data_IF_161141259210
#
_entry.id   IF_161141259210
#
_cell.length_a   1.000
_cell.length_b   1.000
_cell.length_c   1.000
_cell.angle_alpha   90.00
_cell.angle_beta   90.00
_cell.angle_gamma   90.00
#
_symmetry.space_group_name_H-M   'P 1'
#
loop_
_entity.id
_entity.type
_entity.pdbx_description
1 polymer ?
#
# COMPACT_ATOMS: atom_id res chain seq x y z
N UNK A 1 -15.51 -1.78 -7.16
CA UNK A 1 -15.25 -0.16 -7.29
C UNK A 1 -13.71 0.09 -7.16
N UNK A 2 -12.95 0.70 -8.53
CA UNK A 2 -11.81 1.04 -8.44
C UNK A 2 -12.27 2.17 -7.65
N UNK A 3 -11.63 2.52 -6.88
CA UNK A 3 -12.00 4.08 -5.56
C UNK A 3 -11.32 5.33 -6.85
N UNK A 4 -12.09 6.27 -7.49
CA UNK A 4 -11.86 7.43 -7.79
C UNK A 4 -10.63 8.13 -7.07
N UNK A 5 -10.75 7.83 -5.91
CA UNK A 5 -9.37 8.54 -5.04
C UNK A 5 -8.31 7.76 -5.35
N UNK A 6 -8.05 6.77 -5.76
CA UNK A 6 -6.42 5.94 -6.18
C UNK A 6 -6.19 6.57 -7.47
N UNK A 7 -7.55 7.07 -8.09
CA UNK A 7 -6.72 7.29 -9.85
C UNK A 7 -6.35 9.02 -9.57
N UNK A 8 -7.17 9.87 -8.86
CA UNK A 8 -6.85 11.16 -8.54
C UNK A 8 -5.52 11.34 -7.91
N UNK A 9 -5.13 10.30 -6.80
CA UNK A 9 -3.72 10.13 -6.61
C UNK A 9 -2.73 9.93 -7.85
N UNK A 10 -3.25 9.02 -7.93
CA UNK A 10 -2.15 8.76 -9.72
C UNK A 10 -1.80 9.79 -10.79
N UNK A 11 -2.98 10.08 -11.01
CA UNK A 11 -2.90 11.47 -11.28
C UNK A 11 -1.81 12.57 -11.16
N UNK A 12 -2.10 13.05 -9.79
CA UNK A 12 -1.40 14.20 -9.09
C UNK A 12 0.03 13.82 -8.95
N UNK A 13 0.49 12.61 -8.75
CA UNK A 13 1.97 12.00 -8.38
C UNK A 13 2.30 12.05 -10.10
N UNK A 14 1.64 11.65 -10.72
CA UNK A 14 1.99 12.13 -12.27
C UNK A 14 2.51 13.11 -12.86
N UNK A 15 1.75 13.99 -12.37
CA UNK A 15 2.20 15.53 -12.39
C UNK A 15 3.30 16.22 -11.80
N UNK A 16 3.19 16.00 -10.53
CA UNK A 16 4.24 15.91 -9.63
C UNK A 16 5.78 15.12 -10.25
N UNK A 17 5.47 13.49 -11.13
CA UNK A 17 6.49 12.99 -11.81
C UNK A 17 7.12 13.75 -12.89
N UNK A 18 6.45 14.61 -13.42
CA UNK A 18 6.58 14.80 -14.71
C UNK A 18 7.04 16.42 -14.61
N UNK A 19 6.94 17.15 -13.22
CA UNK A 19 7.74 18.45 -13.49
C UNK A 19 8.50 18.36 -12.04
N UNK A 20 9.18 16.49 -12.06
CA UNK A 20 10.64 16.66 -11.05
C UNK A 20 10.50 17.48 -9.53
N UNK A 21 9.08 17.57 -9.05
CA UNK A 21 8.57 18.25 -7.70
C UNK A 21 8.24 17.33 -6.87
N UNK A 22 8.51 15.91 -7.41
CA UNK A 22 8.34 14.79 -6.05
C UNK A 22 10.03 15.02 -5.31
N UNK A 23 9.90 15.12 -4.07
CA UNK A 23 10.91 14.86 -2.84
C UNK A 23 10.83 13.85 -2.58
N UNK A 24 11.37 13.01 -1.89
CA UNK A 24 11.56 12.04 -0.94
C UNK A 24 11.67 12.20 0.30
N UNK A 25 10.47 11.77 1.45
CA UNK A 25 10.76 11.93 2.32
C UNK A 25 11.58 11.17 3.38
N UNK A 26 12.85 10.88 3.44
CA UNK A 26 13.73 9.89 4.01
C UNK A 26 13.73 10.27 5.31
N UNK A 27 13.11 9.33 5.85
CA UNK A 27 13.29 9.11 7.34
C UNK A 27 13.61 8.07 8.41
N UNK A 28 14.07 7.68 9.12
CA UNK A 28 14.49 6.34 10.14
C UNK A 28 12.74 5.82 9.73
N UNK A 29 12.85 4.72 9.57
CA UNK A 29 11.83 3.90 9.30
C UNK A 29 12.04 2.00 10.35
N UNK A 30 11.44 1.99 11.25
CA UNK A 30 11.49 0.37 11.56
C UNK A 30 10.82 -0.21 10.21
N UNK A 31 12.10 -1.39 9.44
CA UNK A 31 12.32 -2.23 8.43
C UNK A 31 11.06 -2.87 8.80
N UNK A 32 11.53 -3.64 10.04
CA UNK A 32 10.49 -4.81 10.35
C UNK A 32 9.11 -4.91 10.88
N UNK A 33 8.77 -3.50 11.20
CA UNK A 33 7.39 -3.17 10.72
C UNK A 33 6.69 -2.58 10.06
N UNK A 34 7.13 -2.50 9.29
CA UNK A 34 7.31 -2.07 7.56
C UNK A 34 6.96 -3.24 6.92
N UNK A 35 7.87 -4.56 7.05
CA UNK A 35 7.40 -5.58 6.48
C UNK A 35 6.47 -6.35 6.95
N UNK A 36 6.15 -6.40 7.80
CA UNK A 36 4.87 -6.82 8.49
C UNK A 36 3.44 -5.99 7.89
N UNK A 37 3.64 -4.86 7.76
CA UNK A 37 2.38 -4.47 6.84
C UNK A 37 2.28 -4.97 5.60
N UNK A 38 3.37 -5.21 4.79
CA UNK A 38 3.33 -5.95 3.61
C UNK A 38 2.74 -7.39 4.14
N UNK A 39 3.28 -7.63 4.63
CA UNK A 39 2.70 -9.15 5.22
C UNK A 39 0.87 -9.51 5.32
N UNK A 40 0.47 -8.70 6.04
CA UNK A 40 -0.79 -8.63 6.55
C UNK A 40 -1.47 -8.14 5.39
N UNK A 41 -1.03 -7.13 4.53
CA UNK A 41 -2.26 -6.41 3.50
C UNK A 41 -1.76 -7.45 2.53
N UNK A 42 -1.09 -7.86 2.19
CA UNK A 42 -0.83 -9.05 1.22
C UNK A 42 -1.77 -10.60 1.31
N UNK A 43 -1.85 -10.70 2.50
CA UNK A 43 -2.33 -12.16 3.65
C UNK A 43 -4.08 -11.88 3.44
N UNK A 44 -4.05 -10.85 3.72
CA UNK A 44 -5.75 -9.63 3.69
C UNK A 44 -5.97 -10.03 2.27
N UNK A 45 -5.88 -9.59 0.97
CA UNK A 45 -5.69 -9.25 -0.51
C UNK A 45 -5.88 -11.17 -1.06
N UNK A 46 -4.95 -11.81 -0.55
CA UNK A 46 -4.76 -13.01 -1.30
C UNK A 46 -5.62 -14.02 -0.50
N UNK A 47 -6.33 -14.06 1.00
CA UNK A 47 -7.48 -14.60 1.71
C UNK A 47 -8.69 -14.31 0.65
N UNK A 48 -9.21 -12.83 0.04
CA UNK A 48 -10.21 -12.64 -0.52
C UNK A 48 -10.87 -13.29 -1.71
N UNK A 49 -9.37 -14.19 -2.63
CA UNK A 49 -9.33 -15.06 -3.72
C UNK A 49 -9.11 -16.54 -3.01
N UNK A 50 -9.29 -16.83 -2.17
CA UNK A 50 -8.24 -17.83 -2.03
C UNK A 50 -7.15 -18.52 -2.34
N UNK A 51 -6.00 -17.49 -1.99
CA UNK A 51 -5.12 -17.89 -2.57
C UNK A 51 -3.84 -17.51 -1.57
N UNK A 52 -2.64 -18.34 -1.68
CA UNK A 52 -2.20 -17.96 -0.46
C UNK A 52 -0.99 -17.45 -0.61
N UNK A 53 -0.39 -16.26 0.55
CA UNK A 53 0.58 -14.99 0.33
C UNK A 53 1.55 -15.65 1.07
N UNK A 54 3.22 -15.55 1.04
CA UNK A 54 4.07 -15.62 2.03
C UNK A 54 5.25 -14.72 1.93
N UNK A 55 5.65 -14.45 2.83
CA UNK A 55 6.37 -13.54 3.11
C UNK A 55 8.08 -14.26 3.06
N UNK A 56 9.37 -13.90 2.76
CA UNK A 56 10.13 -14.45 2.68
C UNK A 56 11.77 -13.65 2.69
N UNK A 57 12.29 -13.70 4.00
CA UNK A 57 13.41 -12.73 4.40
C UNK A 57 14.93 -13.16 4.77
N UNK A 58 15.55 -12.61 4.11
CA UNK A 58 16.55 -12.85 4.50
C UNK A 58 17.33 -12.48 6.09
N UNK A 59 18.29 -13.56 6.48
CA UNK A 59 18.49 -13.19 7.91
C UNK A 59 19.35 -12.00 8.09
N UNK A 60 19.80 -11.40 7.39
CA UNK A 60 20.36 -10.19 7.25
C UNK A 60 20.45 -9.05 6.94
N UNK A 61 18.42 -8.83 6.96
CA UNK A 61 18.14 -7.85 6.98
C UNK A 61 18.13 -6.45 8.04
N UNK A 62 18.80 -5.06 8.19
CA UNK A 62 18.43 -4.27 9.10
C UNK A 62 17.04 -4.10 9.76
N UNK A 63 17.25 -3.69 10.93
CA UNK A 63 16.16 -3.63 12.02
C UNK A 63 15.36 -1.93 11.48
N UNK A 64 16.42 -1.13 11.00
CA UNK A 64 16.21 0.49 11.00
C UNK A 64 16.93 0.64 9.52
N UNK A 65 16.00 1.69 8.41
CA UNK A 65 16.50 1.93 7.25
C UNK A 65 15.95 3.42 7.30
N UNK A 66 17.38 4.27 6.67
CA UNK A 66 16.43 5.41 6.34
C UNK A 66 15.77 5.19 4.56
N UNK A 67 14.59 5.54 4.66
CA UNK A 67 13.64 5.43 3.41
C UNK A 67 12.36 6.56 3.76
N UNK A 68 11.77 6.54 2.20
CA UNK A 68 10.68 7.08 2.39
C UNK A 68 9.47 5.86 2.59
N UNK A 69 9.35 5.73 3.43
CA UNK A 69 8.02 4.72 3.67
C UNK A 69 6.69 4.90 3.03
N UNK A 70 6.65 5.66 2.78
CA UNK A 70 4.90 5.77 2.30
C UNK A 70 5.48 5.50 0.61
N UNK A 71 6.03 6.33 0.15
CA UNK A 71 6.57 6.11 -1.98
C UNK A 71 6.86 4.25 -1.78
N UNK A 72 7.75 3.79 -0.64
CA UNK A 72 8.08 2.42 -0.58
C UNK A 72 6.96 1.84 -0.72
N UNK A 73 6.15 1.85 0.25
CA UNK A 73 4.68 1.30 0.57
C UNK A 73 3.48 1.44 -1.09
N UNK A 74 3.57 2.05 -1.78
CA UNK A 74 3.00 2.81 -2.69
C UNK A 74 2.80 1.57 -3.83
N UNK A 75 4.88 2.07 -4.05
CA UNK A 75 5.03 0.77 -4.91
C UNK A 75 4.84 -0.80 -4.67
N UNK A 76 4.95 -1.32 -3.40
CA UNK A 76 4.89 -3.15 -3.12
C UNK A 76 3.12 -3.19 -2.77
N UNK A 77 2.56 -1.97 -3.03
CA UNK A 77 1.24 -2.50 -2.48
C UNK A 77 0.40 -2.98 -4.28
N UNK A 78 1.01 -2.09 -4.99
CA UNK A 78 0.63 -1.75 -6.54
C UNK A 78 1.16 -2.82 -6.39
N UNK A 79 1.92 -3.73 -6.71
CA UNK A 79 2.96 -4.70 -7.21
C UNK A 79 2.02 -6.28 -6.19
N UNK A 80 1.87 -6.22 -4.92
CA UNK A 80 1.30 -7.00 -4.25
C UNK A 80 -0.51 -7.62 -5.17
N UNK A 81 -1.16 -6.12 -5.04
CA UNK A 81 -2.55 -6.25 -5.40
C UNK A 81 -2.51 -6.62 -7.18
N UNK A 82 -1.85 -6.37 -7.71
CA UNK A 82 -1.38 -6.84 -9.29
C UNK A 82 -1.36 -8.38 -9.35
N UNK A 83 -0.40 -8.51 -8.42
CA UNK A 83 0.02 -10.27 -8.16
C UNK A 83 -1.40 -11.02 -7.89
N UNK A 84 -1.61 -10.42 -6.90
CA UNK A 84 -3.24 -11.14 -6.60
C UNK A 84 -4.31 -11.23 -7.42
N UNK A 85 -4.27 -9.70 -8.21
CA UNK A 85 -5.47 -9.66 -9.12
C UNK A 85 -5.33 -10.62 -10.18
N UNK A 86 -3.90 -10.88 -10.92
CA UNK A 86 -3.82 -11.59 -12.09
C UNK A 86 -3.61 -12.99 -12.00
N UNK A 87 -3.79 -13.27 -10.84
CA UNK A 87 -3.84 -15.14 -9.93
C UNK A 87 -4.78 -15.63 -9.82
N UNK A 88 -5.46 -16.75 -10.80
CA UNK A 88 -7.00 -17.51 -10.15
C UNK A 88 -6.72 -18.25 -9.22
N UNK A 89 -5.47 -18.91 -9.18
CA UNK A 89 -4.92 -19.82 -7.93
C UNK A 89 -3.47 -19.99 -8.17
N UNK A 90 -3.40 -20.62 -6.67
CA UNK A 90 -2.34 -20.89 -6.48
C UNK A 90 -1.67 -19.70 -5.16
N UNK A 91 -0.24 -19.38 -5.72
CA UNK A 91 0.51 -18.17 -4.77
C UNK A 91 1.02 -16.97 -5.21
N UNK A 92 0.86 -15.97 -3.85
CA UNK A 92 1.59 -14.74 -4.48
C UNK A 92 3.24 -14.90 -3.12
N UNK A 93 4.60 -14.83 -3.53
CA UNK A 93 5.41 -14.46 -2.61
C UNK A 93 5.65 -13.33 -2.71
N UNK A 94 6.14 -12.88 -1.40
CA UNK A 94 7.05 -11.16 -1.39
C UNK A 94 7.83 -12.12 -0.81
N UNK A 95 9.24 -11.74 -1.22
CA UNK A 95 10.50 -12.15 -1.10
C UNK A 95 11.79 -10.69 -1.15
N UNK A 96 12.22 -10.25 0.91
CA UNK A 96 13.10 -9.62 0.77
C UNK A 96 14.63 -9.90 0.67
N UNK A 97 15.32 -9.31 0.56
CA UNK A 97 16.78 -9.41 0.13
C UNK A 97 17.78 -8.71 0.28
N UNK A 98 19.11 -8.14 0.94
CA UNK A 98 20.15 -7.80 1.14
C UNK A 98 21.06 -8.39 0.15
N UNK A 99 21.14 -7.11 -0.72
CA UNK A 99 22.14 -7.27 -2.30
C UNK A 99 23.79 -6.78 -1.34
N UNK A 100 24.64 -6.03 -2.53
CA UNK A 100 25.81 -5.56 -2.06
C UNK A 100 25.49 -4.52 -1.52
N UNK A 101 26.25 -3.74 -0.65
CA UNK A 101 26.32 -2.59 0.03
C UNK A 101 24.79 -2.01 0.55
N UNK A 102 24.74 -0.97 0.22
CA UNK A 102 22.83 -0.37 0.92
C UNK A 102 21.90 -0.92 -0.34
N UNK A 103 21.96 -1.65 -1.03
CA UNK A 103 20.89 -2.03 -2.03
C UNK A 103 20.13 -3.11 -1.48
N UNK A 104 18.66 -2.74 -1.55
CA UNK A 104 18.08 -4.03 -0.76
C UNK A 104 16.84 -4.49 -2.19
N UNK A 105 16.56 -5.14 -2.23
CA UNK A 105 15.86 -5.96 -3.33
C UNK A 105 14.41 -6.51 -3.06
N UNK A 106 12.97 -6.69 -3.44
CA UNK A 106 11.83 -7.30 -2.99
C UNK A 106 11.37 -7.48 -3.99
N UNK A 107 11.18 -8.84 -4.29
CA UNK A 107 10.70 -9.83 -5.43
C UNK A 107 9.08 -10.13 -5.23
N UNK A 108 8.58 -10.02 -5.75
CA UNK A 108 7.22 -9.97 -6.07
C UNK A 108 6.70 -11.18 -6.85
N UNK A 109 6.38 -12.52 -6.63
CA UNK A 109 6.29 -13.47 -7.44
C UNK A 109 4.92 -14.32 -7.34
N UNK A 110 4.50 -14.00 -8.67
CA UNK A 110 2.95 -14.81 -8.55
C UNK A 110 2.81 -15.92 -9.42
N UNK A 111 1.78 -17.28 -9.48
CA UNK A 111 1.74 -17.88 -10.14
C UNK A 111 0.50 -18.20 -11.45
N UNK A 112 0.17 -16.67 -11.99
CA UNK A 112 -0.81 -16.00 -12.32
C UNK A 112 -0.48 -16.49 -13.85
N UNK A 113 -1.42 -15.37 -14.92
CA UNK A 113 -1.55 -15.85 -16.38
C UNK A 113 -0.03 -15.40 -16.45
N UNK A 114 1.04 -14.66 -16.34
CA UNK A 114 2.26 -14.38 -17.08
C UNK A 114 1.61 -13.44 -18.05
N UNK A 115 3.41 -12.52 -18.41
CA UNK A 115 2.83 -11.66 -19.74
C UNK A 115 3.88 -11.94 -20.60
N UNK A 116 3.16 -11.86 -22.01
CA UNK A 116 3.73 -12.40 -23.17
C UNK A 116 5.16 -11.43 -23.32
N UNK A 117 6.16 -12.24 -23.90
CA UNK A 117 7.48 -11.28 -24.42
C UNK A 117 7.21 -9.99 -24.71
N UNK A 118 6.06 -9.80 -25.80
CA UNK A 118 5.72 -8.93 -26.82
C UNK A 118 5.58 -7.64 -26.04
N UNK A 119 4.90 -7.88 -24.58
CA UNK A 119 3.93 -6.76 -23.54
C UNK A 119 5.16 -6.51 -22.80
N UNK A 120 6.31 -6.90 -22.46
CA UNK A 120 7.07 -7.40 -20.83
C UNK A 120 7.91 -5.39 -21.33
N UNK A 121 8.46 -4.52 -22.24
CA UNK A 121 8.96 -3.31 -22.46
C UNK A 121 7.40 -2.52 -21.95
N UNK A 122 6.25 -2.82 -22.76
CA UNK A 122 5.73 -2.07 -22.35
C UNK A 122 4.50 -1.90 -21.29
N UNK A 123 4.74 -2.62 -20.16
CA UNK A 123 4.06 -2.70 -19.03
C UNK A 123 4.26 -1.22 -17.95
N UNK A 124 4.89 -0.43 -18.32
CA UNK A 124 5.42 0.27 -17.72
C UNK A 124 5.40 1.84 -18.30
N UNK A 125 4.70 1.52 -19.22
CA UNK A 125 4.77 2.62 -20.07
C UNK A 125 2.99 2.94 -19.72
N UNK A 126 2.74 4.45 -19.60
CA UNK A 126 1.63 5.18 -19.05
C UNK A 126 0.25 4.50 -19.92
N UNK A 127 -0.93 4.22 -19.03
CA UNK A 127 -2.02 3.64 -19.96
C UNK A 127 -1.89 2.25 -20.39
N UNK A 128 -1.21 1.74 -20.45
CA UNK A 128 -0.82 0.94 -21.31
C UNK A 128 -1.19 -0.54 -20.44
N UNK A 129 -2.59 -1.59 -20.86
CA UNK A 129 -2.95 -2.92 -20.37
C UNK A 129 -2.93 -4.05 -21.47
N UNK A 130 -2.29 -4.94 -20.86
CA UNK A 130 -2.09 -5.95 -21.80
C UNK A 130 -3.40 -6.75 -21.82
N UNK A 131 -3.75 -6.91 -23.49
CA UNK A 131 -5.55 -6.72 -24.10
C UNK A 131 -5.67 -8.32 -23.59
N UNK A 132 -5.90 -8.73 -22.52
CA UNK A 132 -6.59 -9.98 -22.40
C UNK A 132 -8.38 -10.28 -22.02
N UNK A 133 -8.36 -10.89 -23.09
CA UNK A 133 -10.28 -10.82 -22.68
C UNK A 133 -10.67 -11.87 -21.61
N UNK A 134 -10.20 -12.21 -20.80
CA UNK A 134 -10.79 -12.98 -20.34
C UNK A 134 -10.56 -11.99 -18.60
N UNK A 135 -9.18 -11.10 -18.17
CA UNK A 135 -9.27 -10.26 -17.20
C UNK A 135 -9.50 -8.64 -17.49
N UNK A 136 -10.54 -8.69 -18.17
CA UNK A 136 -11.60 -6.98 -18.24
C UNK A 136 -11.29 -6.44 -16.87
N UNK A 137 -10.69 -6.61 -16.22
CA UNK A 137 -10.66 -5.67 -14.87
C UNK A 137 -10.11 -4.27 -15.31
N UNK A 138 -10.79 -3.43 -14.40
CA UNK A 138 -10.78 -2.04 -14.46
C UNK A 138 -9.26 -1.44 -13.60
N UNK A 139 -8.67 -1.00 -14.56
CA UNK A 139 -7.06 -0.57 -13.78
C UNK A 139 -6.84 0.50 -14.33
N UNK A 140 -5.99 1.84 -14.18
CA UNK A 140 -5.85 2.96 -14.63
C UNK A 140 -4.41 2.61 -15.81
N UNK A 141 -3.53 1.34 -15.65
CA UNK A 141 -2.68 1.54 -16.64
C UNK A 141 -1.49 2.38 -16.20
N UNK A 142 -1.43 3.06 -14.93
CA UNK A 142 -0.63 4.05 -14.48
C UNK A 142 0.13 3.54 -13.36
N UNK A 143 -0.33 2.77 -12.61
CA UNK A 143 0.73 2.37 -11.44
C UNK A 143 2.02 1.75 -11.91
N UNK A 144 1.86 1.06 -12.40
CA UNK A 144 3.63 0.56 -12.85
C UNK A 144 4.59 1.25 -13.37
N UNK A 145 4.01 2.25 -14.13
CA UNK A 145 4.42 3.19 -14.59
C UNK A 145 5.05 4.48 -13.77
N UNK A 146 4.46 4.87 -12.18
CA UNK A 146 4.12 5.35 -11.58
C UNK A 146 5.47 4.71 -10.48
N UNK A 147 5.34 3.37 -10.55
CA UNK A 147 5.95 2.25 -9.15
C UNK A 147 7.76 2.34 -9.84
N UNK A 148 7.66 2.27 -11.63
CA UNK A 148 9.22 2.11 -12.02
C UNK A 148 9.72 3.69 -12.09
N UNK A 149 9.01 5.19 -11.93
CA UNK A 149 9.98 5.92 -11.55
C UNK A 149 10.22 6.32 -10.07
N UNK A 150 9.02 6.17 -9.56
CA UNK A 150 9.19 5.91 -7.88
C UNK A 150 10.42 5.40 -7.46
N UNK A 151 10.74 4.21 -8.08
CA UNK A 151 12.14 3.48 -7.82
C UNK A 151 13.26 3.41 -7.88
N UNK A 152 13.01 4.64 -9.58
CA UNK A 152 14.46 5.36 -9.87
C UNK A 152 14.98 6.51 -8.99
N UNK A 153 13.67 7.32 -8.52
CA UNK A 153 13.65 8.39 -7.58
C UNK A 153 14.27 8.01 -6.13
N UNK A 154 14.43 6.31 -6.19
CA UNK A 154 14.90 6.11 -4.79
C UNK A 154 16.50 5.21 -5.42
N UNK A 155 16.63 5.43 -6.22
CA UNK A 155 18.04 5.03 -6.94
C UNK A 155 18.00 3.81 -7.20
N UNK A 156 17.18 3.12 -7.78
CA UNK A 156 16.98 1.66 -7.84
C UNK A 156 16.10 1.59 -9.26
N UNK A 157 15.59 0.52 -9.44
CA UNK A 157 14.85 -0.04 -10.74
C UNK A 157 13.65 -0.85 -10.02
N UNK A 158 12.31 -1.22 -11.29
CA UNK A 158 11.66 -1.46 -11.02
C UNK A 158 11.71 -2.85 -12.38
N UNK A 159 12.19 -4.31 -12.53
CA UNK A 159 11.97 -4.61 -13.69
C UNK A 159 11.19 -5.87 -13.53
N UNK A 160 11.22 -6.55 -14.43
CA UNK A 160 10.06 -8.43 -14.36
C UNK A 160 10.65 -9.01 -15.31
N UNK A 161 10.75 -10.04 -14.92
CA UNK A 161 10.49 -11.68 -15.67
C UNK A 161 8.53 -12.19 -15.52
N UNK A 162 8.62 -12.83 -16.82
CA UNK A 162 7.45 -13.27 -16.90
C UNK A 162 7.59 -14.28 -17.98
N UNK A 163 6.87 -15.30 -17.66
CA UNK A 163 6.38 -16.29 -18.61
C UNK A 163 4.77 -16.91 -18.83
N UNK A 164 3.83 -16.74 -20.01
CA UNK A 164 2.78 -17.07 -20.27
C UNK A 164 2.08 -18.09 -19.32
N UNK A 165 1.18 -18.62 -19.06
CA UNK A 165 0.80 -19.36 -17.96
C UNK A 165 1.59 -19.86 -16.72
N UNK A 166 2.64 -18.96 -16.38
CA UNK A 166 3.55 -19.37 -15.02
C UNK A 166 3.74 -18.52 -14.39
N UNK A 167 3.40 -17.61 -14.77
CA UNK A 167 3.37 -16.30 -13.74
C UNK A 167 4.58 -15.16 -13.91
N UNK A 168 4.40 -14.38 -13.02
CA UNK A 168 5.39 -13.27 -13.31
C UNK A 168 6.00 -13.40 -11.77
N UNK A 169 7.24 -12.47 -12.26
CA UNK A 169 7.66 -12.05 -10.72
C UNK A 169 8.62 -10.71 -10.97
N UNK A 170 8.41 -9.55 -9.98
CA UNK A 170 8.42 -8.56 -10.34
C UNK A 170 9.37 -8.20 -9.07
N UNK A 171 10.96 -7.02 -9.68
CA UNK A 171 12.15 -7.18 -8.79
C UNK A 171 11.98 -5.53 -8.66
N UNK A 172 11.85 -5.06 -7.54
CA UNK A 172 12.29 -3.50 -6.84
C UNK A 172 13.47 -3.68 -6.36
N UNK A 173 14.54 -2.92 -6.64
CA UNK A 173 15.60 -2.20 -6.26
C UNK A 173 15.73 -1.18 -5.24
N UNK A 174 16.23 -1.13 -4.25
CA UNK A 174 16.43 0.40 -3.90
C UNK A 174 17.50 0.46 -2.96
N UNK A 175 18.15 1.95 -3.07
CA UNK A 175 19.66 1.61 -2.03
C UNK A 175 18.76 2.71 -0.56
N UNK A 176 19.08 2.11 0.09
CA UNK A 176 18.58 2.80 1.93
C UNK A 176 19.74 2.72 2.70
N UNK A 177 20.59 3.82 3.27
CA UNK A 177 21.31 3.27 4.38
C UNK A 177 20.50 2.79 5.71
N UNK A 178 21.38 2.33 6.31
CA UNK A 178 21.37 1.56 7.56
C UNK A 178 21.56 2.72 8.88
N UNK A 179 19.84 3.29 9.29
CA UNK A 179 19.60 3.72 10.40
C UNK A 179 19.86 2.76 11.66
N UNK A 180 20.66 3.88 12.38
CA UNK A 180 20.36 3.61 14.03
C UNK A 180 19.18 3.66 14.55
N UNK A 181 18.53 2.36 15.29
CA UNK A 181 17.37 2.74 16.45
C UNK A 181 17.40 3.97 16.76
N UNK A 182 16.45 5.15 16.17
CA UNK A 182 16.60 6.30 16.74
C UNK A 182 15.71 5.98 18.45
N UNK A 183 17.05 6.19 19.14
CA UNK A 183 16.92 6.32 20.32
C UNK A 183 16.07 8.01 20.67
N UNK A 184 15.18 8.05 19.74
CA UNK A 184 14.89 9.09 19.42
C UNK A 184 13.75 9.37 20.93
N UNK A 185 14.07 10.27 21.45
CA UNK A 185 13.32 11.39 22.31
C UNK A 185 11.77 11.49 21.80
N UNK A 186 11.38 10.85 20.57
CA UNK A 186 9.76 10.60 20.39
C UNK A 186 9.28 9.39 21.02
N UNK A 187 9.63 9.12 22.75
CA UNK A 187 7.89 9.80 23.26
C UNK A 187 8.03 11.61 22.93
N UNK A 188 7.57 11.73 21.95
CA UNK A 188 6.54 12.37 21.55
C UNK A 188 5.50 11.12 22.18
N UNK A 189 5.17 11.56 23.03
CA UNK A 189 4.08 10.82 24.28
C UNK A 189 3.26 10.57 23.31
N UNK A 190 2.88 8.75 23.07
CA UNK A 190 1.85 8.97 22.21
C UNK A 190 1.04 9.58 22.66
N UNK A 191 0.57 10.58 22.19
CA UNK A 191 -0.78 11.09 22.34
C UNK A 191 -2.15 10.24 22.15
N UNK A 192 -2.35 9.57 22.96
CA UNK A 192 -3.35 9.27 22.78
C UNK A 192 -4.65 9.87 22.73
N UNK A 193 -4.96 9.70 20.35
CA UNK A 193 -6.23 10.42 20.45
C UNK A 193 -7.28 9.83 20.92
N UNK A 194 -8.22 10.96 21.13
CA UNK A 194 -9.71 11.07 20.73
C UNK A 194 -10.42 10.90 19.53
N UNK A 195 -10.31 9.63 19.03
CA UNK A 195 -11.25 9.34 17.45
C UNK A 195 -12.61 8.87 17.57
N UNK A 196 -13.64 9.91 16.61
CA UNK A 196 -14.55 9.60 16.28
C UNK A 196 -14.71 9.13 15.12
N UNK A 197 -14.93 7.70 14.57
CA UNK A 197 -15.18 7.03 13.80
C UNK A 197 -16.42 6.94 12.85
N UNK A 198 -16.77 7.55 12.00
CA UNK A 198 -18.36 7.50 11.46
C UNK A 198 -18.09 6.67 10.53
N UNK A 199 -18.77 5.34 10.22
CA UNK A 199 -18.93 4.34 8.98
C UNK A 199 -20.26 3.34 9.23
N UNK A 200 -20.86 3.06 7.86
CA UNK A 200 -21.61 2.47 8.15
C UNK A 200 -21.75 0.94 8.03
N UNK A 201 -20.36 0.92 7.54
CA UNK A 201 -20.14 -0.92 6.98
C UNK A 201 -18.90 -0.97 8.00
N UNK A 202 -20.15 -2.41 8.57
CA UNK A 202 -19.50 -3.10 9.61
C UNK A 202 -18.34 -3.83 9.58
N UNK A 203 -17.67 -4.08 8.54
CA UNK A 203 -16.50 -4.40 8.07
C UNK A 203 -15.25 -4.04 8.46
N UNK A 204 -15.68 -2.03 7.71
CA UNK A 204 -14.67 -1.35 7.42
C UNK A 204 -14.43 -0.64 9.10
N UNK A 205 -15.01 -0.76 9.98
CA UNK A 205 -15.26 -0.06 11.06
C UNK A 205 -14.40 -1.10 11.82
N UNK A 206 -14.35 -2.59 11.67
CA UNK A 206 -13.92 -3.47 12.78
C UNK A 206 -12.39 -3.31 12.18
N UNK A 207 -12.14 -3.02 10.83
CA UNK A 207 -10.88 -2.69 10.40
C UNK A 207 -9.86 -1.60 10.74
N UNK A 208 -11.04 -0.97 10.56
CA UNK A 208 -10.20 0.60 11.01
C UNK A 208 -9.91 1.18 12.09
N UNK A 209 -11.10 0.73 13.07
CA UNK A 209 -11.27 0.45 14.64
C UNK A 209 -9.97 0.07 15.28
N UNK A 210 -9.57 -1.73 14.54
CA UNK A 210 -8.27 -2.34 15.30
C UNK A 210 -6.81 -1.78 14.72
N UNK A 211 -6.75 -1.09 13.51
CA UNK A 211 -5.75 -0.43 13.13
C UNK A 211 -5.39 0.65 14.06
N UNK A 212 -6.27 1.49 14.90
CA UNK A 212 -6.64 2.94 15.40
C UNK A 212 -6.11 2.35 16.99
N UNK A 213 -6.60 1.57 17.74
CA UNK A 213 -6.31 1.09 18.70
C UNK A 213 -5.06 -0.03 19.00
N UNK A 214 -4.66 -0.30 17.66
CA UNK A 214 -3.46 -0.70 18.27
C UNK A 214 -2.24 0.16 18.11
N UNK A 215 -2.71 1.11 17.41
CA UNK A 215 -1.41 2.62 17.73
C UNK A 215 -1.82 3.60 19.11
N UNK A 216 -2.72 3.01 19.91
CA UNK A 216 -2.61 3.34 21.10
C UNK A 216 -3.84 4.57 21.43
N UNK A 217 -5.11 4.53 20.21
CA UNK A 217 -5.62 5.90 20.27
C UNK A 217 -7.21 5.36 20.58
N UNK A 218 -7.96 6.06 21.21
CA UNK A 218 -9.24 5.87 21.74
C UNK A 218 -9.89 5.68 20.68
N UNK A 219 -10.97 4.99 20.38
CA UNK A 219 -11.90 5.16 18.99
C UNK A 219 -13.53 4.68 19.48
N UNK A 220 -14.18 5.59 19.34
CA UNK A 220 -15.47 5.80 19.52
C UNK A 220 -16.31 5.50 17.97
N UNK A 221 -17.39 4.86 17.90
CA UNK A 221 -17.57 4.33 16.56
C UNK A 221 -19.27 4.95 16.38
N UNK A 222 -19.70 5.83 15.21
CA UNK A 222 -20.91 5.70 15.15
C UNK A 222 -21.32 5.15 13.81
N UNK A 223 -22.30 4.61 13.57
CA UNK A 223 -22.76 3.89 12.27
C UNK A 223 -23.53 4.17 11.31
N UNK A 224 -23.52 5.58 11.65
CA UNK A 224 -24.88 6.42 11.04
C UNK A 224 -24.60 7.86 11.42
N UNK A 225 -25.06 9.16 10.74
CA UNK A 225 -24.65 10.44 11.35
C UNK A 225 -25.66 10.91 12.52
N UNK A 226 -26.47 10.57 12.56
CA UNK A 226 -27.04 10.88 13.53
C UNK A 226 -26.53 10.22 15.70
N UNK A 227 -26.07 9.03 15.17
CA UNK A 227 -25.69 8.54 16.83
C UNK A 227 -24.38 9.69 16.14
N UNK A 228 -23.28 9.89 15.06
CA UNK A 228 -22.25 10.69 15.36
C UNK A 228 -22.54 11.98 15.93
N UNK A 229 -23.67 12.66 16.07
CA UNK A 229 -23.97 14.03 15.82
C UNK A 229 -24.24 13.75 17.71
N UNK A 230 -24.69 12.86 18.03
CA UNK A 230 -24.90 12.78 19.65
C UNK A 230 -23.89 12.02 20.37
N UNK A 231 -22.70 11.88 19.58
CA UNK A 231 -21.21 10.98 20.34
C UNK A 231 -20.79 12.62 20.11
N UNK A 232 -20.44 13.51 19.69
CA UNK A 232 -19.80 14.69 19.27
C UNK A 232 -20.10 15.24 20.19
N UNK A 233 -21.95 15.83 20.49
CA UNK A 233 -22.60 16.89 21.50
C UNK A 233 -21.84 16.60 23.24
N UNK A 234 -21.67 14.66 23.17
CA UNK A 234 -21.37 14.48 24.37
C UNK A 234 -19.68 14.60 24.59
N UNK A 235 -18.94 14.34 24.01
CA UNK A 235 -17.54 14.13 23.77
C UNK A 235 -16.62 15.18 23.03
N UNK A 236 -15.34 14.85 23.49
CA UNK A 236 -14.95 15.79 22.90
C UNK A 236 -13.54 15.09 21.76
N UNK A 237 -13.84 15.01 20.72
CA UNK A 237 -12.70 14.24 19.66
C UNK A 237 -11.47 15.19 19.37
N UNK A 238 -10.24 14.22 19.05
CA UNK A 238 -9.25 15.15 18.22
C UNK A 238 -9.10 15.27 16.89
N UNK A 239 -9.70 14.05 16.38
CA UNK A 239 -9.77 13.71 15.06
C UNK A 239 -11.18 12.93 14.39
N UNK A 240 -11.65 13.28 13.54
CA UNK A 240 -13.22 12.30 13.29
C UNK A 240 -12.96 12.28 11.79
N UNK A 241 -12.99 10.65 11.57
CA UNK A 241 -13.11 10.14 10.29
C UNK A 241 -14.11 9.95 9.92
N UNK A 242 -14.79 10.30 8.89
CA UNK A 242 -16.06 10.54 8.12
C UNK A 242 -16.26 10.04 7.09
N UNK A 243 -17.52 9.09 7.07
CA UNK A 243 -17.94 8.81 5.67
C UNK A 243 -18.84 9.37 5.63
N UNK A 244 -18.35 10.12 3.30
CA UNK A 244 -19.32 11.36 3.05
C UNK A 244 -20.73 9.92 2.64
N UNK A 245 -20.41 9.12 2.75
CA UNK A 245 -21.82 8.62 1.88
C UNK A 245 -22.63 7.89 3.12
N UNK A 246 -23.59 8.54 4.24
CA UNK A 246 -23.68 7.46 5.46
C UNK A 246 -25.61 6.81 5.21
N UNK A 247 -26.28 6.35 5.58
CA UNK A 247 -27.33 5.82 5.38
C UNK A 247 -28.31 6.59 5.38
N UNK A 248 -28.30 7.47 6.55
CA UNK A 248 -29.16 8.46 7.07
C UNK A 248 -28.95 9.98 6.11
N UNK A 249 -28.16 10.33 5.91
CA UNK A 249 -27.32 11.80 5.91
C UNK A 249 -25.63 11.85 5.09
N UNK A 250 -26.01 12.75 4.69
CA UNK A 250 -24.27 13.08 3.76
C UNK A 250 -23.16 13.42 4.99
N UNK A 251 -21.27 12.81 4.77
CA UNK A 251 -21.00 13.04 5.85
C UNK A 251 -20.49 15.25 5.72
N UNK A 252 -20.48 15.00 4.70
CA UNK A 252 -20.61 16.72 4.38
C UNK A 252 -21.86 17.71 5.20
N UNK A 253 -22.70 17.07 5.49
CA UNK A 253 -24.05 17.57 6.21
C UNK A 253 -23.43 18.05 7.85
N UNK A 254 -22.54 17.01 8.19
CA UNK A 254 -21.79 16.83 9.85
C UNK A 254 -21.03 17.65 9.72
N UNK A 255 -20.30 17.72 8.96
CA UNK A 255 -18.65 18.63 8.76
C UNK A 255 -18.83 19.60 8.74
#
# INVERSE_FOLDING_TARGET
>A
AVSLGHIFSDIIDLDKIDSKRIELNIQPCDFHSLLNDFYNFGTLMAEQKGLKFSLKLDDNLPNWLYLDRARLSQILWNLISNAVKFTDKGEVILRVQKMQDNQYQFSVTDTGAGIAPCELDKIFTMYYQVKDNIHRSAGSGIGLAISKNLAQLMQGDLTVESELEKGSTFYLTIIAEKAQAHDGNAEKAMQHLSILLVEDVELNVVVAKSILERQGHYVDVAMNGEQAIQLFEKNTYDIVFLDIKLPDMSGFDIA
#
